data_IF_634169571451
#
_entry.id   IF_634169571451
#
_cell.length_a   1.000
_cell.length_b   1.000
_cell.length_c   1.000
_cell.angle_alpha   90.00
_cell.angle_beta   90.00
_cell.angle_gamma   90.00
#
_symmetry.space_group_name_H-M   'P 1'
#
loop_
_entity.id
_entity.type
_entity.pdbx_description
1 polymer ?
#
# COMPACT_ATOMS: atom_id res chain seq x y z
N UNK A 1 21.66 -14.32 12.30
CA UNK A 1 19.94 -13.44 13.36
C UNK A 1 19.11 -13.83 12.27
N UNK A 2 18.19 -14.49 13.23
CA UNK A 2 16.62 -14.83 12.43
C UNK A 2 16.00 -14.16 13.32
N UNK A 3 15.31 -13.48 12.76
CA UNK A 3 14.11 -12.43 12.58
C UNK A 3 12.63 -12.84 12.23
N UNK A 4 11.43 -12.41 13.20
CA UNK A 4 10.38 -12.94 12.62
C UNK A 4 9.65 -11.19 12.40
N UNK A 5 8.86 -11.25 11.33
CA UNK A 5 8.22 -10.19 10.50
C UNK A 5 6.86 -11.00 10.94
N UNK A 6 6.00 -9.83 11.25
CA UNK A 6 4.58 -9.97 11.36
C UNK A 6 3.64 -9.03 10.39
N UNK A 7 3.19 -9.39 9.45
CA UNK A 7 2.61 -8.64 8.31
C UNK A 7 3.42 -8.87 7.80
N UNK A 8 2.64 -8.93 6.11
CA UNK A 8 3.49 -8.97 4.86
C UNK A 8 3.06 -8.08 3.95
N UNK A 9 2.09 -6.84 4.44
CA UNK A 9 2.17 -5.83 3.89
C UNK A 9 3.48 -5.26 2.98
N UNK A 10 2.89 -3.91 2.29
CA UNK A 10 4.69 -2.90 1.89
C UNK A 10 5.56 -3.08 2.45
N UNK A 11 5.66 -2.60 3.91
CA UNK A 11 6.76 -2.64 4.66
C UNK A 11 7.20 -3.69 4.80
N UNK A 12 6.59 -4.58 5.77
CA UNK A 12 6.98 -6.03 6.37
C UNK A 12 8.04 -6.89 4.63
N UNK A 13 7.46 -6.69 3.42
CA UNK A 13 8.21 -7.26 3.02
C UNK A 13 9.11 -6.51 2.51
N UNK A 14 9.49 -5.30 2.17
CA UNK A 14 10.63 -4.28 2.19
C UNK A 14 11.67 -4.62 3.16
N UNK A 15 10.92 -4.80 4.67
CA UNK A 15 12.19 -5.12 6.15
C UNK A 15 12.52 -6.06 5.42
N UNK A 16 12.01 -7.60 5.46
CA UNK A 16 12.04 -9.01 4.97
C UNK A 16 13.11 -9.05 4.41
N UNK A 17 13.04 -8.67 2.79
CA UNK A 17 13.79 -8.57 2.02
C UNK A 17 15.27 -7.67 2.33
N UNK A 18 15.38 -6.53 3.23
CA UNK A 18 16.11 -5.63 3.51
C UNK A 18 16.96 -6.70 4.36
N UNK A 19 16.33 -7.29 5.50
CA UNK A 19 17.45 -8.02 6.14
C UNK A 19 17.72 -9.22 5.68
N UNK A 20 17.57 -9.94 4.79
CA UNK A 20 17.86 -11.37 4.25
C UNK A 20 18.84 -10.34 3.32
N UNK A 21 18.82 -9.91 1.88
CA UNK A 21 19.95 -9.14 1.38
C UNK A 21 20.96 -8.41 1.66
N UNK A 22 20.61 -7.23 2.71
CA UNK A 22 21.76 -6.61 3.04
C UNK A 22 22.31 -7.16 4.25
N UNK A 23 21.87 -7.82 5.22
CA UNK A 23 22.45 -8.31 6.41
C UNK A 23 22.41 -9.36 6.38
N UNK A 24 22.16 -10.56 5.83
CA UNK A 24 22.42 -12.09 5.64
C UNK A 24 21.04 -12.59 6.65
N UNK A 25 20.08 -12.02 7.21
CA UNK A 25 19.83 -12.42 8.31
C UNK A 25 18.63 -13.78 7.59
N UNK A 26 18.36 -14.79 8.03
CA UNK A 26 17.35 -16.09 7.95
C UNK A 26 15.99 -15.19 8.84
N UNK A 27 14.96 -15.15 8.15
CA UNK A 27 13.66 -13.96 8.43
C UNK A 27 12.20 -15.07 7.46
N UNK A 28 11.70 -14.92 8.91
CA UNK A 28 10.12 -15.86 8.70
C UNK A 28 9.35 -14.47 8.82
N UNK A 29 8.48 -14.35 7.76
CA UNK A 29 7.09 -13.45 7.35
C UNK A 29 6.43 -14.34 7.95
N UNK A 30 5.33 -13.98 8.54
CA UNK A 30 3.72 -14.53 8.92
C UNK A 30 3.13 -13.39 8.52
N UNK A 31 1.62 -13.50 8.41
CA UNK A 31 0.51 -12.83 7.84
C UNK A 31 -0.76 -13.51 8.04
N UNK A 32 -2.15 -12.88 8.18
CA UNK A 32 -3.45 -13.43 8.69
C UNK A 32 -3.62 -13.95 7.19
N UNK A 33 -3.35 -13.28 6.24
CA UNK A 33 -3.88 -13.29 4.61
C UNK A 33 -2.45 -13.40 3.77
N UNK A 34 -1.65 -14.63 3.60
CA UNK A 34 -0.92 -14.37 3.16
C UNK A 34 -0.51 -14.45 1.29
N UNK A 35 -2.08 -14.52 1.33
CA UNK A 35 -2.40 -14.56 -0.39
C UNK A 35 -2.17 -12.98 -0.61
N UNK A 36 -2.22 -12.17 -2.03
CA UNK A 36 -2.06 -10.91 -2.49
C UNK A 36 -3.44 -10.66 -2.84
N UNK A 37 -4.52 -11.88 -2.77
CA UNK A 37 -5.51 -12.21 -3.53
C UNK A 37 -6.99 -11.50 -2.35
N UNK A 38 -6.44 -11.52 -1.00
CA UNK A 38 -7.40 -11.21 0.01
C UNK A 38 -7.25 -10.15 0.96
N UNK A 39 -6.05 -9.24 0.75
CA UNK A 39 -5.39 -8.25 1.30
C UNK A 39 -5.97 -6.81 0.79
N UNK A 40 -6.72 -6.00 1.25
CA UNK A 40 -7.16 -5.05 0.75
C UNK A 40 -6.34 -3.69 0.08
N UNK A 41 -6.79 -2.53 -1.01
CA UNK A 41 -6.25 -1.65 -1.26
C UNK A 41 -5.80 -2.37 -2.84
N UNK A 42 -6.42 -0.98 -3.49
CA UNK A 42 -6.11 -1.33 -5.11
C UNK A 42 -4.93 -0.98 -5.60
N UNK A 43 -4.59 1.06 -4.86
CA UNK A 43 -3.06 1.38 -5.63
C UNK A 43 -2.57 2.11 -4.81
N UNK A 44 -1.41 3.03 -4.89
CA UNK A 44 -0.84 4.01 -4.06
C UNK A 44 0.37 4.34 -5.08
N UNK A 45 0.38 6.07 -4.38
CA UNK A 45 1.89 6.69 -4.72
C UNK A 45 2.88 6.87 -4.71
N UNK A 46 3.85 6.27 -5.48
CA UNK A 46 5.59 6.20 -4.70
C UNK A 46 5.50 7.76 -5.40
N UNK A 47 5.93 8.37 -4.04
CA UNK A 47 6.68 9.84 -4.32
C UNK A 47 8.01 9.70 -4.16
N UNK A 48 8.76 10.48 -4.47
CA UNK A 48 10.05 10.65 -5.10
C UNK A 48 10.97 10.18 -3.67
N UNK A 49 10.61 10.53 -2.35
CA UNK A 49 11.57 9.68 -1.06
C UNK A 49 11.11 8.26 -0.94
N UNK A 50 10.06 7.55 -1.65
CA UNK A 50 9.77 6.54 -1.41
C UNK A 50 10.34 5.67 -2.88
N UNK A 51 10.61 6.12 -3.85
CA UNK A 51 11.48 5.60 -5.10
C UNK A 51 13.28 5.70 -4.92
N UNK A 52 13.48 6.88 -4.40
CA UNK A 52 14.59 6.88 -3.79
C UNK A 52 15.12 5.42 -2.74
N UNK A 53 14.45 5.37 -1.90
CA UNK A 53 14.47 4.13 -0.61
C UNK A 53 14.78 2.84 -1.89
N UNK A 54 13.32 2.74 -2.75
CA UNK A 54 13.56 1.39 -3.36
C UNK A 54 14.74 1.51 -3.87
N UNK A 55 15.35 2.75 -4.82
CA UNK A 55 16.81 2.07 -5.11
C UNK A 55 17.34 1.51 -4.68
N UNK A 56 17.76 2.35 -3.25
CA UNK A 56 18.66 1.99 -1.95
C UNK A 56 18.66 0.38 -1.49
N UNK A 57 17.11 -0.18 -1.42
CA UNK A 57 17.50 -1.24 -1.22
C UNK A 57 17.51 -1.91 -2.65
N UNK A 58 18.18 -1.37 -3.73
CA UNK A 58 17.79 -2.81 -4.86
C UNK A 58 16.34 -3.00 -5.75
N UNK A 59 15.70 -2.90 -4.79
CA UNK A 59 13.95 -3.09 -5.29
C UNK A 59 13.19 -2.20 -6.28
N UNK A 60 14.05 -1.62 -7.09
CA UNK A 60 13.21 -0.18 -7.66
C UNK A 60 13.46 -0.78 -9.10
N UNK A 61 13.97 -1.87 -9.50
CA UNK A 61 13.89 -2.63 -11.06
C UNK A 61 12.95 -3.02 -11.18
N UNK A 62 12.34 -3.85 -10.21
CA UNK A 62 11.24 -5.17 -10.24
C UNK A 62 10.02 -4.08 -9.88
N UNK A 63 9.98 -2.83 -9.44
CA UNK A 63 8.56 -2.12 -8.64
C UNK A 63 8.39 -1.52 -10.29
N UNK A 64 9.39 -0.88 -10.91
CA UNK A 64 9.64 0.43 -11.82
C UNK A 64 8.28 -0.35 -13.00
N UNK A 65 8.79 -1.59 -13.20
CA UNK A 65 8.46 -2.20 -14.25
C UNK A 65 7.08 -2.59 -14.16
N UNK A 66 5.94 -2.23 -13.11
CA UNK A 66 4.90 -2.45 -13.06
C UNK A 66 4.04 -1.59 -12.53
N UNK A 67 5.09 -0.23 -12.79
CA UNK A 67 4.13 1.25 -12.51
C UNK A 67 4.13 1.86 -13.29
N UNK A 68 3.25 3.07 -13.69
CA UNK A 68 2.77 4.19 -13.99
C UNK A 68 4.01 5.13 -13.90
N UNK A 69 4.50 6.21 -14.45
CA UNK A 69 4.84 7.30 -14.25
C UNK A 69 3.98 8.70 -14.29
N UNK A 70 3.81 9.39 -12.58
CA UNK A 70 2.79 10.32 -13.09
C UNK A 70 3.62 11.87 -13.10
N UNK A 71 3.27 12.25 -13.73
CA UNK A 71 3.71 13.83 -14.97
C UNK A 71 3.26 14.59 -14.44
N UNK A 72 1.77 14.47 -14.37
CA UNK A 72 0.99 15.79 -14.20
C UNK A 72 -0.45 15.47 -13.04
N UNK A 73 -0.78 16.38 -12.89
CA UNK A 73 -2.56 16.21 -12.16
C UNK A 73 -3.42 17.17 -12.65
N UNK A 74 -4.61 16.99 -13.23
CA UNK A 74 -5.22 17.79 -13.98
C UNK A 74 -6.66 17.76 -13.24
N UNK A 75 -6.78 19.28 -12.76
CA UNK A 75 -7.96 19.18 -11.93
C UNK A 75 -9.26 20.14 -12.98
N UNK A 76 -10.29 19.68 -12.77
CA UNK A 76 -11.49 19.92 -13.81
C UNK A 76 -12.99 20.29 -12.69
N UNK A 77 -13.80 21.15 -13.03
CA UNK A 77 -15.06 21.34 -12.66
C UNK A 77 -16.06 19.92 -12.49
N UNK A 78 -16.67 19.40 -11.45
CA UNK A 78 -16.65 17.94 -11.08
C UNK A 78 -18.33 18.43 -12.51
N UNK A 79 -19.25 19.25 -11.94
CA UNK A 79 -20.39 19.55 -13.10
C UNK A 79 -20.46 20.25 -14.20
N UNK A 80 -19.37 21.07 -14.92
CA UNK A 80 -19.31 21.03 -16.11
C UNK A 80 -18.17 20.80 -16.60
N UNK A 81 -17.13 20.20 -15.78
CA UNK A 81 -16.02 19.33 -17.03
C UNK A 81 -14.32 20.07 -17.50
N UNK A 82 -14.99 21.43 -17.21
CA UNK A 82 -14.12 22.57 -17.86
C UNK A 82 -13.03 22.27 -16.40
N UNK A 83 -11.21 22.41 -17.46
CA UNK A 83 -10.11 22.79 -16.64
C UNK A 83 -10.01 24.22 -15.79
N UNK A 84 -9.90 23.52 -14.25
CA UNK A 84 -9.49 24.67 -13.49
C UNK A 84 -7.84 24.89 -13.33
N UNK A 85 -6.91 24.03 -13.73
CA UNK A 85 -5.59 23.91 -13.60
C UNK A 85 -5.08 22.82 -13.84
N UNK A 86 -3.59 22.68 -14.02
CA UNK A 86 -2.74 21.47 -13.66
C UNK A 86 -1.61 21.69 -12.83
N UNK A 87 -0.96 20.78 -12.56
CA UNK A 87 0.04 20.86 -11.49
C UNK A 87 1.47 19.75 -12.15
N UNK A 88 2.35 20.10 -12.28
CA UNK A 88 3.47 18.95 -12.47
C UNK A 88 4.09 18.40 -11.69
N UNK A 89 4.14 17.45 -11.39
CA UNK A 89 4.10 16.79 -10.04
C UNK A 89 5.95 16.22 -10.38
N UNK A 90 6.30 16.34 -8.62
CA UNK A 90 7.54 16.13 -9.10
C UNK A 90 8.39 14.96 -9.61
N UNK A 91 9.22 14.80 -10.48
CA UNK A 91 10.24 13.62 -10.12
C UNK A 91 10.33 12.92 -9.50
N UNK A 92 9.98 11.69 -10.26
CA UNK A 92 10.13 10.53 -10.16
C UNK A 92 9.01 9.84 -9.31
N UNK A 93 7.80 10.43 -9.37
CA UNK A 93 6.69 10.05 -8.94
C UNK A 93 5.67 9.13 -9.63
N UNK A 94 5.20 8.36 -8.89
CA UNK A 94 4.86 7.17 -10.02
C UNK A 94 3.07 6.47 -9.36
N UNK A 95 2.58 6.10 -9.86
CA UNK A 95 1.58 5.48 -9.07
C UNK A 95 1.55 3.78 -9.43
N UNK A 96 1.61 2.88 -8.85
CA UNK A 96 1.47 1.45 -8.87
C UNK A 96 0.31 0.51 -7.97
N UNK A 97 0.09 -0.47 -8.56
CA UNK A 97 -1.22 -1.60 -8.24
C UNK A 97 -0.46 -1.62 -6.61
N UNK A 98 -0.98 -2.60 -5.58
CA UNK A 98 -0.94 -2.64 -4.32
C UNK A 98 -0.26 -4.30 -4.85
N UNK A 99 -1.17 -5.05 -5.73
CA UNK A 99 -0.80 -6.62 -5.82
C UNK A 99 0.56 -6.96 -6.92
N UNK A 100 0.35 -6.36 -7.66
CA UNK A 100 1.63 -6.37 -8.72
C UNK A 100 2.84 -5.69 -7.63
N UNK A 101 3.21 -4.76 -6.93
CA UNK A 101 4.34 -4.21 -6.17
C UNK A 101 4.34 -5.27 -5.42
N UNK A 102 3.58 -6.05 -4.24
CA UNK A 102 4.21 -6.87 -3.67
C UNK A 102 4.71 -8.22 -4.31
N UNK A 103 4.11 -8.63 -5.54
CA UNK A 103 4.37 -9.87 -6.15
C UNK A 103 5.86 -9.37 -6.65
N UNK A 104 6.51 -8.03 -7.03
CA UNK A 104 7.58 -7.47 -7.67
C UNK A 104 8.76 -7.77 -6.43
N UNK A 105 8.23 -7.43 -5.29
CA UNK A 105 9.26 -7.20 -3.87
C UNK A 105 9.12 -8.90 -3.31
N UNK A 106 8.27 -9.81 -3.61
CA UNK A 106 8.26 -11.22 -3.25
C UNK A 106 8.73 -12.46 -4.25
N UNK A 107 8.93 -11.63 -5.60
CA UNK A 107 9.60 -12.72 -6.62
C UNK A 107 11.16 -12.53 -6.47
N UNK A 108 11.43 -11.36 -5.19
CA UNK A 108 13.11 -11.68 -5.06
C UNK A 108 13.48 -12.33 -4.02
N UNK A 109 12.58 -12.95 -3.15
CA UNK A 109 12.55 -13.15 -1.82
C UNK A 109 13.09 -14.70 -1.87
N UNK A 110 13.11 -15.63 -1.03
CA UNK A 110 13.59 -16.75 -0.75
C UNK A 110 12.85 -17.64 -0.21
N UNK A 111 12.00 -16.99 0.98
CA UNK A 111 11.06 -17.43 1.87
C UNK A 111 9.62 -17.17 1.50
N UNK A 112 8.61 -18.31 1.34
CA UNK A 112 7.35 -17.82 1.81
C UNK A 112 6.19 -17.12 2.82
N UNK A 113 5.61 -16.55 2.84
CA UNK A 113 4.62 -16.09 3.40
C UNK A 113 3.91 -17.01 4.40
N UNK A 114 4.29 -17.16 5.66
CA UNK A 114 2.98 -18.28 6.29
C UNK A 114 1.99 -17.77 7.19
N UNK A 115 1.05 -18.34 7.39
CA UNK A 115 -0.44 -18.09 7.39
C UNK A 115 -0.01 -18.34 9.15
N UNK A 116 -0.31 -17.09 9.87
CA UNK A 116 -0.38 -17.17 11.15
C UNK A 116 -0.35 -15.45 11.59
N UNK A 117 -0.90 -15.52 13.05
CA UNK A 117 -1.17 -14.65 13.66
C UNK A 117 0.20 -14.01 14.96
N UNK A 118 0.65 -12.81 15.09
CA UNK A 118 1.47 -12.77 16.62
C UNK A 118 0.91 -13.11 17.54
N UNK A 119 1.29 -13.75 18.55
CA UNK A 119 0.52 -13.61 19.76
C UNK A 119 1.49 -13.26 20.97
N UNK A 120 1.65 -11.85 21.53
CA UNK A 120 2.90 -11.43 22.42
C UNK A 120 1.91 -11.87 23.87
N UNK A 121 2.76 -12.32 24.88
CA UNK A 121 2.39 -12.56 25.81
C UNK A 121 3.07 -11.68 26.84
N UNK A 122 2.70 -11.65 28.23
CA UNK A 122 3.02 -10.64 29.43
C UNK A 122 4.42 -10.50 29.70
N UNK A 123 4.88 -12.23 29.69
CA UNK A 123 6.08 -12.89 29.69
C UNK A 123 7.05 -11.84 28.63
N UNK A 124 8.24 -11.29 28.97
CA UNK A 124 8.91 -10.47 28.05
C UNK A 124 9.46 -11.38 26.57
N UNK A 125 9.20 -12.70 26.45
CA UNK A 125 9.27 -13.01 25.13
C UNK A 125 8.03 -13.96 24.47
N UNK A 126 8.43 -13.21 23.23
CA UNK A 126 7.46 -12.95 22.05
C UNK A 126 6.98 -14.29 21.64
N UNK A 127 6.23 -14.69 22.16
CA UNK A 127 5.62 -16.27 21.63
C UNK A 127 5.00 -16.35 20.19
N UNK A 128 4.17 -16.42 19.53
CA UNK A 128 3.69 -17.21 17.81
C UNK A 128 2.58 -17.77 18.82
N UNK A 129 1.25 -17.23 18.98
CA UNK A 129 -0.08 -18.02 19.13
C UNK A 129 -1.08 -18.45 17.59
N UNK A 130 -0.64 -19.47 17.19
CA UNK A 130 -0.93 -20.41 15.71
C UNK A 130 -2.12 -20.00 15.99
N UNK A 131 -2.64 -19.68 14.76
CA UNK A 131 -4.02 -20.45 13.88
C UNK A 131 -3.68 -21.52 13.24
N UNK A 132 -1.83 -21.61 12.75
CA UNK A 132 -1.96 -22.54 12.27
C UNK A 132 0.11 -22.86 12.80
N UNK A 133 0.56 -24.03 13.07
CA UNK A 133 1.93 -24.48 13.99
C UNK A 133 3.09 -23.33 13.12
N UNK A 134 3.28 -22.55 13.95
CA UNK A 134 4.63 -22.10 14.07
C UNK A 134 5.35 -22.51 15.28
N UNK A 135 6.17 -23.38 15.53
CA UNK A 135 6.35 -23.89 16.97
C UNK A 135 7.22 -22.74 17.29
N UNK A 136 7.29 -22.38 18.69
CA UNK A 136 7.92 -21.49 19.63
C UNK A 136 9.37 -21.44 19.73
N UNK A 137 9.73 -20.17 18.10
CA UNK A 137 11.09 -20.76 18.00
C UNK A 137 11.72 -19.33 18.73
N UNK A 138 12.92 -19.42 19.16
CA UNK A 138 13.53 -18.25 19.74
C UNK A 138 14.03 -17.27 18.62
N UNK A 139 13.68 -15.98 18.86
CA UNK A 139 14.15 -15.50 17.53
C UNK A 139 14.73 -14.12 18.21
N UNK A 140 15.91 -13.46 17.68
CA UNK A 140 16.81 -12.24 18.09
C UNK A 140 15.83 -10.95 17.68
N UNK A 141 15.36 -10.88 16.90
CA UNK A 141 14.42 -9.88 16.49
C UNK A 141 13.26 -9.98 16.24
N UNK A 142 11.81 -9.07 16.36
CA UNK A 142 10.45 -9.50 16.25
C UNK A 142 10.16 -7.95 15.81
N UNK A 143 9.73 -7.61 14.47
CA UNK A 143 8.84 -6.76 13.97
C UNK A 143 7.78 -6.64 13.77
N UNK A 144 6.87 -5.86 14.70
CA UNK A 144 5.00 -6.00 13.94
C UNK A 144 4.96 -4.68 12.60
N UNK A 145 4.44 -5.31 11.49
CA UNK A 145 4.36 -4.68 10.20
C UNK A 145 2.88 -5.29 9.88
N UNK A 146 1.99 -5.33 11.72
CA UNK A 146 0.87 -5.19 11.03
C UNK A 146 -0.52 -4.15 10.70
N UNK A 147 -0.12 -2.98 9.96
CA UNK A 147 -0.79 -2.28 9.68
C UNK A 147 -1.18 -1.14 11.03
N UNK A 148 -2.42 -0.87 10.78
CA UNK A 148 -3.23 -0.13 11.21
C UNK A 148 -3.94 -0.15 12.92
N UNK A 149 -4.16 -1.60 12.36
CA UNK A 149 -4.60 -2.51 13.81
C UNK A 149 -3.65 -3.45 14.14
N UNK A 150 -2.25 -3.01 14.36
CA UNK A 150 -1.08 -3.91 15.15
C UNK A 150 -1.22 -4.37 16.31
N UNK A 151 -1.71 -5.50 16.33
CA UNK A 151 -1.12 -5.91 18.02
C UNK A 151 -0.17 -5.87 18.45
N UNK A 152 1.33 -5.92 17.59
CA UNK A 152 1.82 -5.20 18.56
C UNK A 152 2.27 -4.24 18.96
N UNK A 153 1.50 -2.98 18.45
CA UNK A 153 1.46 -1.57 19.03
C UNK A 153 0.57 -1.80 20.35
N UNK A 154 -0.44 -1.87 19.94
CA UNK A 154 -1.43 -2.68 21.66
C UNK A 154 -0.66 -2.78 22.67
N UNK A 155 0.53 -4.15 22.02
CA UNK A 155 0.93 -4.43 23.46
C UNK A 155 2.32 -3.83 24.00
N UNK A 156 2.95 -3.20 22.64
CA UNK A 156 3.99 -2.08 23.18
C UNK A 156 3.57 -0.86 23.94
N UNK A 157 2.25 -0.35 23.61
CA UNK A 157 1.62 0.88 24.01
C UNK A 157 0.16 0.97 23.85
N UNK A 158 -0.47 0.49 25.50
CA UNK A 158 -1.71 -0.01 25.20
C UNK A 158 -2.78 1.40 25.33
N UNK A 159 -2.45 2.10 25.33
CA UNK A 159 -2.79 3.59 25.72
C UNK A 159 -2.91 4.11 24.17
N UNK A 160 -2.59 3.48 22.86
CA UNK A 160 -2.51 3.80 21.52
C UNK A 160 -3.79 4.05 21.01
N UNK A 161 -4.45 5.55 20.84
CA UNK A 161 -5.56 5.20 20.24
C UNK A 161 -5.69 4.96 18.46
N UNK A 162 -6.74 4.70 18.22
CA UNK A 162 -6.80 4.66 16.50
C UNK A 162 -8.21 5.63 16.39
N UNK A 163 -8.11 6.59 15.86
CA UNK A 163 -8.94 7.69 15.68
C UNK A 163 -9.47 8.22 13.98
N UNK A 164 -11.13 8.46 13.63
CA UNK A 164 -11.21 8.80 12.62
C UNK A 164 -10.52 10.36 12.14
N UNK A 165 -10.56 10.35 10.72
CA UNK A 165 -10.18 11.51 10.56
C UNK A 165 -11.38 12.10 9.46
N UNK A 166 -11.43 13.24 9.66
CA UNK A 166 -13.08 13.65 9.11
C UNK A 166 -13.13 13.71 7.61
N UNK A 167 -12.65 12.87 6.79
CA UNK A 167 -12.23 12.37 5.43
C UNK A 167 -12.54 10.59 5.31
N UNK A 168 -13.26 10.27 4.53
CA UNK A 168 -13.14 9.17 3.90
C UNK A 168 -13.20 8.88 2.48
N UNK A 169 -12.58 8.09 2.01
CA UNK A 169 -12.13 7.73 0.51
C UNK A 169 -13.14 6.33 -0.23
N UNK A 170 -14.04 6.63 -1.33
CA UNK A 170 -14.19 5.10 -1.18
C UNK A 170 -13.32 5.23 -2.65
N UNK A 171 -12.48 3.85 -3.08
CA UNK A 171 -12.16 3.76 -4.25
C UNK A 171 -12.24 2.33 -4.58
N UNK A 172 -12.13 2.02 -6.13
CA UNK A 172 -12.21 0.66 -6.95
C UNK A 172 -11.54 0.64 -8.11
N UNK A 173 -11.24 -0.32 -8.91
CA UNK A 173 -11.14 -0.32 -9.89
C UNK A 173 -12.43 -0.66 -11.06
N UNK A 174 -12.33 0.11 -12.42
CA UNK A 174 -13.66 -0.44 -13.21
C UNK A 174 -13.03 -1.27 -13.89
N UNK A 175 -14.18 -1.57 -14.25
CA UNK A 175 -14.57 -3.24 -15.09
C UNK A 175 -13.40 -3.29 -16.47
N UNK A 176 -13.14 -4.41 -16.84
CA UNK A 176 -11.81 -4.41 -17.90
C UNK A 176 -12.86 -3.60 -18.83
N UNK A 177 -13.71 -3.93 -19.52
CA UNK A 177 -14.53 -3.10 -20.77
C UNK A 177 -14.98 -1.83 -20.60
N UNK A 178 -15.20 -1.34 -19.18
CA UNK A 178 -15.48 0.38 -18.89
C UNK A 178 -13.83 0.44 -18.95
N UNK A 179 -12.93 0.42 -18.38
CA UNK A 179 -11.87 0.65 -17.80
C UNK A 179 -10.91 0.82 -19.73
N UNK A 180 -11.25 -0.08 -20.76
CA UNK A 180 -10.62 -0.02 -21.69
C UNK A 180 -11.51 0.93 -22.57
N UNK A 181 -12.82 1.27 -22.09
CA UNK A 181 -14.03 2.17 -22.62
C UNK A 181 -13.10 3.88 -22.60
N UNK A 182 -12.65 3.91 -21.05
CA UNK A 182 -12.37 4.94 -20.44
C UNK A 182 -10.80 6.05 -20.81
N UNK A 183 -10.11 4.43 -20.64
CA UNK A 183 -8.53 4.68 -20.85
C UNK A 183 -8.45 5.82 -22.34
N UNK A 184 -9.24 5.51 -23.28
CA UNK A 184 -8.89 6.47 -24.71
C UNK A 184 -9.24 7.48 -24.39
N UNK A 185 -10.18 7.93 -23.73
CA UNK A 185 -9.82 9.37 -23.00
C UNK A 185 -9.23 10.38 -22.15
N UNK A 186 -8.76 9.06 -21.36
CA UNK A 186 -7.65 9.53 -20.19
C UNK A 186 -6.01 9.49 -20.85
N UNK A 187 -4.96 10.68 -20.68
CA UNK A 187 -3.81 11.17 -21.08
C UNK A 187 -2.96 9.95 -20.07
N UNK A 188 -2.05 9.04 -20.98
CA UNK A 188 -0.96 7.85 -20.35
C UNK A 188 -0.02 9.13 -19.15
N UNK A 189 -0.06 8.32 -17.56
CA UNK A 189 0.65 9.54 -16.88
C UNK A 189 0.09 10.55 -16.37
N UNK A 190 -1.20 10.49 -16.66
CA UNK A 190 -1.90 12.02 -15.64
C UNK A 190 -3.02 11.70 -14.76
N UNK A 191 -2.87 12.22 -13.82
CA UNK A 191 -4.17 12.14 -12.77
C UNK A 191 -5.31 12.67 -13.10
N UNK A 192 -6.37 12.83 -13.20
CA UNK A 192 -7.35 14.22 -13.58
C UNK A 192 -8.44 13.78 -12.31
N UNK A 193 -8.27 14.90 -11.45
CA UNK A 193 -9.07 15.05 -10.47
C UNK A 193 -10.18 15.79 -10.98
N UNK A 194 -11.67 15.43 -10.36
CA UNK A 194 -12.40 16.37 -10.56
C UNK A 194 -13.51 16.82 -9.02
N UNK A 195 -13.17 17.97 -9.40
CA UNK A 195 -14.08 18.66 -7.94
C UNK A 195 -15.11 19.85 -7.85
N UNK A 196 -16.04 19.01 -6.76
CA UNK A 196 -17.36 19.78 -6.89
C UNK A 196 -16.65 20.53 -5.04
N UNK A 197 -16.18 21.86 -5.10
CA UNK A 197 -15.63 22.53 -3.93
C UNK A 197 -16.90 23.05 -2.86
N UNK A 198 -17.68 23.20 -3.77
CA UNK A 198 -19.11 23.89 -3.15
C UNK A 198 -19.91 22.38 -2.31
N UNK A 199 -19.36 21.51 -2.58
CA UNK A 199 -19.91 20.10 -0.95
C UNK A 199 -18.40 19.70 -0.57
N UNK A 200 -17.47 20.09 -1.12
CA UNK A 200 -16.13 19.38 -0.62
C UNK A 200 -15.54 17.77 -0.86
N UNK A 201 -16.66 17.57 -2.03
CA UNK A 201 -16.78 15.81 -2.71
C UNK A 201 -14.91 16.42 -3.86
N UNK A 202 -14.66 15.28 -4.15
CA UNK A 202 -13.63 15.22 -5.38
C UNK A 202 -13.59 14.08 -5.50
N UNK A 203 -13.61 13.31 -6.85
CA UNK A 203 -13.05 12.32 -7.69
C UNK A 203 -12.22 12.45 -8.40
N UNK A 204 -10.89 11.23 -8.21
CA UNK A 204 -10.28 10.73 -9.15
C UNK A 204 -9.85 9.84 -9.72
N UNK A 205 -9.42 9.87 -10.89
CA UNK A 205 -9.50 8.67 -12.27
C UNK A 205 -7.86 8.88 -12.63
N UNK A 206 -7.49 7.68 -12.49
CA UNK A 206 -5.73 7.51 -13.34
C UNK A 206 -5.71 6.16 -13.70
N UNK A 207 -4.55 6.25 -14.88
CA UNK A 207 -4.78 4.71 -15.34
C UNK A 207 -3.87 4.24 -15.18
N UNK A 208 -3.60 2.61 -14.19
CA UNK A 208 -2.91 2.22 -13.89
C UNK A 208 -1.58 1.29 -14.89
N UNK A 209 -0.77 0.65 -14.70
CA UNK A 209 0.48 -0.17 -15.62
C UNK A 209 -0.42 -1.04 -15.89
N UNK A 210 -1.45 -1.87 -15.54
CA UNK A 210 -2.13 -2.95 -16.42
C UNK A 210 -3.02 -2.63 -17.65
N UNK A 211 -3.20 -1.16 -17.66
CA UNK A 211 -4.22 -0.32 -17.78
C UNK A 211 -5.51 -0.20 -17.35
N UNK A 212 -5.98 -0.97 -16.67
CA UNK A 212 -7.03 -0.58 -16.01
C UNK A 212 -7.34 0.89 -15.34
N UNK A 213 -8.56 1.10 -14.88
CA UNK A 213 -8.34 2.59 -14.40
C UNK A 213 -8.80 2.65 -12.98
N UNK A 214 -8.38 3.02 -12.03
CA UNK A 214 -8.28 3.19 -10.45
C UNK A 214 -9.68 4.63 -10.87
N UNK A 215 -10.47 4.40 -9.85
CA UNK A 215 -11.25 5.53 -9.32
C UNK A 215 -11.25 5.81 -7.65
N UNK A 216 -11.17 7.19 -7.28
CA UNK A 216 -11.97 6.99 -5.98
C UNK A 216 -13.08 8.31 -5.78
N UNK A 217 -13.41 8.92 -5.11
CA UNK A 217 -14.33 9.47 -4.33
C UNK A 217 -13.83 9.54 -2.83
N UNK A 218 -13.41 10.75 -2.47
CA UNK A 218 -13.00 11.70 -1.49
C UNK A 218 -13.90 12.64 -1.00
N UNK A 219 -14.87 12.20 0.54
CA UNK A 219 -15.77 13.02 0.96
C UNK A 219 -14.95 13.90 2.54
N UNK A 220 -15.56 15.04 2.61
CA UNK A 220 -15.17 15.86 3.57
C UNK A 220 -16.74 15.58 4.64
N UNK A 221 -16.07 14.63 5.42
CA UNK A 221 -17.37 14.69 6.33
C UNK A 221 -17.66 15.91 7.41
N UNK A 222 -16.66 16.96 7.18
CA UNK A 222 -17.28 18.07 8.28
C UNK A 222 -18.57 18.46 6.98
N UNK A 223 -18.84 18.62 5.94
CA UNK A 223 -19.56 19.08 5.26
C UNK A 223 -20.64 18.05 4.61
N UNK A 224 -20.37 16.62 5.40
CA UNK A 224 -21.38 15.93 4.87
C UNK A 224 -21.60 15.13 6.28
N UNK A 225 -22.03 15.41 7.29
CA UNK A 225 -22.01 14.81 8.55
C UNK A 225 -22.60 13.04 8.24
N UNK A 226 -22.51 12.06 8.52
CA UNK A 226 -23.51 10.50 8.05
C UNK A 226 -23.82 10.45 9.54
#
# INVERSE_FOLDING_TARGET
>A
MHALISGAGVAGLILAHTLETILGATVDVIDRYPSNATSGGFAFLLLSNGVQGLKQLGLWESVSSVSTRIVNVSFYYATTGHLLGEECMKPDTYIVSRGPFLDAILSQRRHSIRKATLALSAAKDAESSPSDHVPPSRYDFVAGCEGARSPTRTWMNPDASVFSVGTFELMGLLSPVDSARLRSSLVPGHLHKYLASETGLAMGVVVLHSGDVLWYFQVNEDNHAL
#
